data_IF_621167060743
#
_entry.id   IF_621167060743
#
_cell.length_a   1.000
_cell.length_b   1.000
_cell.length_c   1.000
_cell.angle_alpha   90.00
_cell.angle_beta   90.00
_cell.angle_gamma   90.00
#
_symmetry.space_group_name_H-M   'P 1'
#
loop_
_entity.id
_entity.type
_entity.pdbx_description
1 polymer ?
#
# COMPACT_ATOMS: atom_id res chain seq x y z
N UNK A 1 19.35 -67.68 44.09
CA UNK A 1 18.87 -66.38 43.44
C UNK A 1 19.00 -65.94 42.15
N UNK A 2 17.81 -65.93 41.34
CA UNK A 2 18.22 -65.67 39.84
C UNK A 2 18.15 -64.47 39.60
N UNK A 3 18.89 -63.29 38.85
CA UNK A 3 18.38 -61.99 38.54
C UNK A 3 17.24 -61.98 37.67
N UNK A 4 16.38 -60.82 38.32
CA UNK A 4 15.00 -60.39 37.43
C UNK A 4 16.16 -59.18 36.05
N UNK A 5 16.04 -59.32 34.89
CA UNK A 5 16.33 -58.13 34.08
C UNK A 5 14.97 -57.46 34.01
N UNK A 6 14.35 -56.35 34.74
CA UNK A 6 13.57 -55.46 34.16
C UNK A 6 13.73 -54.87 32.41
N UNK A 7 13.07 -55.75 31.67
CA UNK A 7 12.56 -54.51 30.38
C UNK A 7 11.51 -53.60 30.66
N UNK A 8 12.54 -52.37 30.35
CA UNK A 8 11.36 -51.25 30.38
C UNK A 8 11.56 -51.18 28.64
N UNK A 9 9.95 -51.42 28.07
CA UNK A 9 9.92 -51.51 27.05
C UNK A 9 9.46 -49.10 26.76
N UNK A 10 10.74 -48.81 26.31
CA UNK A 10 10.15 -47.62 25.45
C UNK A 10 9.19 -47.33 24.52
N UNK A 11 7.88 -47.22 24.57
CA UNK A 11 7.10 -47.19 23.38
C UNK A 11 7.43 -45.68 22.36
N UNK A 12 8.11 -46.01 21.61
CA UNK A 12 8.38 -44.98 20.70
C UNK A 12 6.86 -44.89 19.71
N UNK A 13 5.94 -43.64 20.81
CA UNK A 13 4.95 -43.22 19.90
C UNK A 13 5.33 -42.63 18.49
N UNK A 14 5.33 -43.02 17.62
CA UNK A 14 5.33 -42.58 16.25
C UNK A 14 4.38 -41.66 15.72
N UNK A 15 4.52 -40.30 16.23
CA UNK A 15 3.73 -39.20 15.83
C UNK A 15 3.72 -38.75 14.14
N UNK A 16 2.85 -39.69 13.34
CA UNK A 16 3.03 -39.41 12.54
C UNK A 16 2.28 -38.15 12.09
N UNK A 17 3.53 -37.36 11.50
CA UNK A 17 3.85 -35.52 11.15
C UNK A 17 2.37 -35.59 10.39
N UNK A 18 1.36 -34.80 11.07
CA UNK A 18 0.27 -34.59 10.51
C UNK A 18 0.53 -33.49 9.72
N UNK A 19 0.10 -33.12 8.12
CA UNK A 19 0.41 -32.68 7.71
C UNK A 19 0.58 -31.17 8.21
N UNK A 20 1.79 -29.90 8.29
CA UNK A 20 1.65 -28.87 8.71
C UNK A 20 0.49 -28.44 7.65
N UNK A 21 -1.15 -27.87 8.46
CA UNK A 21 -1.63 -27.48 7.31
C UNK A 21 -0.73 -25.80 6.73
N UNK A 22 -0.70 -26.01 5.66
CA UNK A 22 0.11 -24.90 4.80
C UNK A 22 -1.39 -24.15 5.10
N UNK A 23 -1.39 -22.94 5.91
CA UNK A 23 -2.69 -22.47 6.01
C UNK A 23 -2.83 -21.63 5.25
N UNK A 24 -3.64 -21.94 4.33
CA UNK A 24 -3.93 -21.10 2.72
C UNK A 24 -4.08 -19.70 3.21
N UNK A 25 -3.64 -18.61 3.15
CA UNK A 25 -3.91 -17.44 3.08
C UNK A 25 -4.87 -16.91 2.24
N UNK A 26 -5.88 -15.95 2.58
CA UNK A 26 -7.08 -15.03 2.05
C UNK A 26 -6.65 -14.04 1.66
N UNK A 27 -6.73 -13.42 0.58
CA UNK A 27 -6.33 -12.24 0.31
C UNK A 27 -7.68 -11.46 -0.69
N UNK A 28 -7.83 -10.30 -0.38
CA UNK A 28 -8.35 -9.70 -1.59
C UNK A 28 -7.71 -8.37 -1.60
N UNK A 29 -7.00 -8.35 -2.50
CA UNK A 29 -6.08 -6.83 -3.12
C UNK A 29 -6.85 -6.05 -4.39
N UNK A 30 -7.38 -5.08 -4.05
CA UNK A 30 -7.59 -3.84 -5.07
C UNK A 30 -6.94 -3.34 -5.88
N UNK A 31 -7.04 -2.84 -6.91
CA UNK A 31 -6.40 -1.66 -7.82
C UNK A 31 -6.89 -0.01 -6.68
N UNK A 32 -7.94 -0.17 -6.21
CA UNK A 32 -8.96 0.96 -5.58
C UNK A 32 -9.60 1.05 -4.05
N UNK A 33 -9.37 1.91 -3.44
CA UNK A 33 -10.52 1.43 -2.14
C UNK A 33 -11.86 1.30 -2.26
N UNK A 34 -12.49 1.84 -3.36
CA UNK A 34 -13.68 1.85 -3.45
C UNK A 34 -14.17 0.78 -4.38
N UNK A 35 -12.97 0.43 -5.05
CA UNK A 35 -13.28 -1.00 -5.21
C UNK A 35 -13.48 -2.55 -3.96
N UNK A 36 -12.86 -2.02 -3.44
CA UNK A 36 -12.67 -2.88 -1.92
C UNK A 36 -13.96 -3.10 -1.19
N UNK A 37 -14.02 -1.43 -1.40
CA UNK A 37 -15.96 -1.15 -0.45
C UNK A 37 -17.17 -1.51 -1.41
N UNK A 38 -16.64 -1.92 -2.40
CA UNK A 38 -17.99 -2.06 -3.22
C UNK A 38 -19.06 -3.01 -2.72
N UNK A 39 -20.43 -3.00 -2.66
CA UNK A 39 -20.84 -3.74 -2.41
C UNK A 39 -21.04 -5.38 -2.83
N UNK A 40 -20.73 -5.34 -3.67
CA UNK A 40 -20.16 -7.12 -4.49
C UNK A 40 -19.06 -7.35 -4.44
N UNK A 41 -17.77 -6.49 -4.20
CA UNK A 41 -16.55 -6.86 -2.96
C UNK A 41 -16.33 -6.97 -2.28
N UNK A 42 -17.49 -6.44 -0.97
CA UNK A 42 -18.02 -6.73 0.07
C UNK A 42 -18.28 -8.48 0.34
N UNK A 43 -19.67 -8.51 -0.53
CA UNK A 43 -19.85 -9.72 -0.76
C UNK A 43 -18.97 -11.31 -0.75
N UNK A 44 -17.86 -10.71 -1.74
CA UNK A 44 -16.93 -11.23 -1.94
C UNK A 44 -16.14 -11.66 -1.22
N UNK A 45 -15.55 -10.74 -0.50
CA UNK A 45 -14.72 -10.98 0.93
C UNK A 45 -15.53 -11.55 1.91
N UNK A 46 -16.77 -11.42 2.12
CA UNK A 46 -17.65 -12.44 3.02
C UNK A 46 -17.75 -13.55 2.56
N UNK A 47 -17.81 -14.09 1.12
CA UNK A 47 -17.74 -15.42 0.91
C UNK A 47 -16.13 -16.17 1.04
N UNK A 48 -15.06 -15.35 0.67
CA UNK A 48 -13.90 -16.05 1.07
C UNK A 48 -13.30 -16.48 2.41
N UNK A 49 -14.21 -15.50 2.92
CA UNK A 49 -14.05 -15.71 4.89
C UNK A 49 -15.06 -16.74 5.27
N UNK A 50 -15.22 -18.09 3.99
CA UNK A 50 -16.77 -19.06 4.25
C UNK A 50 -17.90 -18.83 4.20
N UNK A 51 -18.31 -17.74 3.90
CA UNK A 51 -19.90 -17.12 3.57
C UNK A 51 -20.43 -16.95 5.55
N UNK A 52 -21.73 -16.51 5.12
CA UNK A 52 -22.80 -16.69 5.95
C UNK A 52 -23.40 -18.04 6.85
N UNK A 53 -22.44 -19.13 6.18
CA UNK A 53 -23.36 -20.35 5.92
C UNK A 53 -23.19 -21.00 7.42
N UNK A 54 -21.87 -20.65 8.35
CA UNK A 54 -22.25 -20.51 9.65
C UNK A 54 -22.68 -19.30 10.34
N UNK A 55 -24.08 -19.78 10.05
CA UNK A 55 -24.97 -18.58 11.16
C UNK A 55 -24.89 -18.68 12.26
N UNK A 56 -24.19 -19.27 13.21
CA UNK A 56 -23.89 -19.15 14.52
C UNK A 56 -23.42 -17.76 15.32
N UNK A 57 -22.48 -16.92 14.71
CA UNK A 57 -22.21 -15.63 14.71
C UNK A 57 -22.20 -14.74 13.18
N UNK A 58 -22.50 -13.71 13.55
CA UNK A 58 -21.88 -12.35 12.72
C UNK A 58 -20.53 -12.44 12.30
N UNK A 59 -19.82 -12.61 11.13
CA UNK A 59 -18.52 -12.42 10.49
C UNK A 59 -17.93 -11.07 11.17
N UNK A 60 -16.89 -10.71 12.16
CA UNK A 60 -15.92 -10.05 12.60
C UNK A 60 -15.18 -9.68 11.85
N UNK A 61 -15.27 -8.42 11.76
CA UNK A 61 -14.41 -7.76 10.38
C UNK A 61 -14.04 -6.60 11.43
N UNK A 62 -12.50 -6.57 11.75
CA UNK A 62 -11.41 -5.52 12.21
C UNK A 62 -11.14 -4.32 11.22
N UNK A 63 -11.32 -3.37 10.91
CA UNK A 63 -10.99 -2.09 10.08
C UNK A 63 -9.53 -1.53 10.82
N UNK A 64 -8.46 -1.00 10.03
CA UNK A 64 -7.20 -0.66 10.09
C UNK A 64 -7.01 0.44 9.48
N UNK A 65 -7.70 1.66 9.94
CA UNK A 65 -7.82 2.98 9.75
C UNK A 65 -6.54 3.50 9.56
N UNK A 66 -5.43 3.13 9.50
CA UNK A 66 -4.19 4.15 10.03
C UNK A 66 -3.58 4.93 8.92
N UNK A 67 -3.55 4.20 7.59
CA UNK A 67 -3.48 4.99 6.17
C UNK A 67 -4.16 6.53 6.09
N UNK A 68 -5.66 6.59 6.72
CA UNK A 68 -6.25 7.69 7.06
C UNK A 68 -6.43 8.10 8.31
N UNK A 69 -5.33 8.09 9.15
CA UNK A 69 -5.25 8.28 10.33
C UNK A 69 -6.24 8.27 11.47
N UNK A 70 -6.76 7.29 11.22
CA UNK A 70 -8.17 6.63 11.89
C UNK A 70 -9.04 7.46 11.88
N UNK A 71 -9.34 8.13 10.63
CA UNK A 71 -10.20 8.83 10.70
C UNK A 71 -11.76 8.03 10.81
N UNK A 72 -13.13 8.63 11.82
CA UNK A 72 -14.02 7.67 12.25
C UNK A 72 -14.94 7.61 11.10
N UNK A 73 -14.57 9.09 10.38
CA UNK A 73 -15.63 8.87 8.88
C UNK A 73 -15.46 8.54 7.87
N UNK A 74 -14.36 8.49 7.65
CA UNK A 74 -13.34 6.96 6.42
C UNK A 74 -13.60 5.54 7.21
N UNK A 75 -13.32 5.50 8.32
CA UNK A 75 -13.84 4.13 8.84
C UNK A 75 -15.82 3.91 8.55
N UNK A 76 -16.36 4.57 8.87
CA UNK A 76 -17.99 4.31 8.66
C UNK A 76 -18.52 4.31 7.19
N UNK A 77 -17.67 5.08 6.84
CA UNK A 77 -17.49 4.64 4.42
C UNK A 77 -17.21 3.59 4.38
N UNK A 78 -16.09 2.87 4.84
CA UNK A 78 -15.40 1.73 4.25
C UNK A 78 -15.86 0.87 4.98
N UNK A 79 -16.76 0.40 5.73
CA UNK A 79 -17.30 -0.56 6.27
C UNK A 79 -18.91 -0.68 6.11
N UNK A 80 -19.36 0.51 5.87
CA UNK A 80 -20.96 0.35 5.69
C UNK A 80 -21.20 -0.74 4.59
N UNK A 81 -21.12 -1.12 3.89
CA UNK A 81 -21.34 -2.39 3.05
C UNK A 81 -21.49 -3.36 3.05
N UNK A 82 -20.25 -3.78 4.54
CA UNK A 82 -20.12 -4.77 5.30
C UNK A 82 -21.05 -4.98 6.53
N UNK A 83 -21.06 -3.75 6.79
CA UNK A 83 -22.02 -3.51 8.18
C UNK A 83 -23.34 -4.50 7.66
N UNK A 84 -23.85 -3.47 6.19
CA UNK A 84 -25.25 -3.69 5.27
C UNK A 84 -25.30 -5.10 5.43
N UNK A 85 -23.68 -5.80 4.88
CA UNK A 85 -24.16 -7.27 4.69
C UNK A 85 -24.14 -8.32 5.96
N UNK A 86 -24.21 -7.35 7.44
CA UNK A 86 -24.52 -8.77 8.67
C UNK A 86 -23.04 -8.80 9.48
N UNK A 87 -21.74 -7.81 8.93
CA UNK A 87 -20.75 -8.17 9.78
C UNK A 87 -21.16 -7.40 11.06
N UNK A 88 -20.10 -7.80 11.98
CA UNK A 88 -19.93 -6.83 13.56
C UNK A 88 -18.56 -6.42 13.07
N UNK A 89 -18.68 -4.89 13.25
CA UNK A 89 -17.27 -3.68 12.73
C UNK A 89 -16.49 -3.58 14.28
N UNK A 90 -15.53 -3.90 14.01
CA UNK A 90 -15.08 -3.10 14.71
C UNK A 90 -13.14 -2.23 14.73
N UNK A 91 -12.79 -1.52 15.08
CA UNK A 91 -11.69 -0.58 14.44
C UNK A 91 -10.75 -0.36 15.46
N UNK A 92 -9.48 -0.81 15.17
CA UNK A 92 -8.06 -0.65 15.89
C UNK A 92 -7.38 1.03 15.52
N UNK A 93 -7.41 2.00 16.49
CA UNK A 93 -7.06 3.05 16.08
C UNK A 93 -5.94 3.36 17.08
N UNK A 94 -4.94 3.53 15.99
CA UNK A 94 -3.26 3.60 16.71
C UNK A 94 -2.26 3.93 15.81
N UNK A 95 -2.99 5.13 15.33
CA UNK A 95 -2.37 6.42 14.44
C UNK A 95 -1.21 7.52 15.89
N UNK A 96 -2.49 7.61 16.56
CA UNK A 96 -2.31 8.03 18.05
C UNK A 96 -1.80 7.55 19.54
N UNK A 97 -1.97 6.52 19.58
CA UNK A 97 -2.37 6.12 20.60
C UNK A 97 -1.17 4.60 20.71
N UNK A 98 -0.60 4.27 21.19
CA UNK A 98 -0.21 2.62 21.43
C UNK A 98 -1.28 1.92 21.87
N UNK A 99 -1.31 0.92 21.61
CA UNK A 99 -2.10 -0.11 22.22
C UNK A 99 -1.62 -0.92 23.11
N UNK A 100 -2.55 -1.29 23.93
CA UNK A 100 -1.63 -2.49 24.93
C UNK A 100 -1.44 -3.65 24.50
N UNK A 101 -0.79 -4.72 25.02
CA UNK A 101 -1.17 -5.79 24.32
C UNK A 101 -2.47 -6.91 24.27
N UNK A 102 -3.42 -6.60 25.81
CA UNK A 102 -4.84 -6.68 25.81
C UNK A 102 -5.37 -6.37 25.10
N UNK A 103 -5.45 -4.84 24.44
CA UNK A 103 -6.20 -4.12 22.94
C UNK A 103 -5.87 -4.93 22.22
N UNK A 104 -4.73 -5.10 21.83
CA UNK A 104 -4.29 -6.47 20.55
C UNK A 104 -5.01 -7.27 20.74
N UNK A 105 -4.86 -7.77 21.81
CA UNK A 105 -5.37 -9.43 22.06
C UNK A 105 -6.75 -9.15 21.49
N UNK A 106 -8.04 -8.42 22.01
CA UNK A 106 -9.04 -8.13 21.59
C UNK A 106 -9.22 -7.89 20.41
N UNK A 107 -8.37 -7.39 20.17
CA UNK A 107 -8.79 -6.37 18.16
C UNK A 107 -8.86 -7.83 17.68
N UNK A 108 -7.46 -8.85 17.65
CA UNK A 108 -7.57 -10.03 16.68
C UNK A 108 -7.81 -11.11 17.31
N UNK A 109 -8.67 -11.49 18.34
CA UNK A 109 -9.69 -12.58 18.98
C UNK A 109 -10.55 -12.59 17.76
N UNK A 110 -10.60 -14.15 17.49
CA UNK A 110 -11.88 -13.97 16.35
C UNK A 110 -12.33 -13.76 15.32
N UNK A 111 -11.24 -12.76 14.86
CA UNK A 111 -11.48 -11.55 13.07
C UNK A 111 -11.59 -12.67 11.99
N UNK A 112 -12.47 -12.68 11.39
CA UNK A 112 -12.63 -13.59 10.11
C UNK A 112 -12.13 -12.83 9.11
N UNK A 113 -12.02 -11.23 9.18
CA UNK A 113 -11.64 -10.18 8.09
C UNK A 113 -11.50 -8.73 8.67
N UNK A 114 -10.08 -8.89 8.10
CA UNK A 114 -9.21 -7.59 8.28
C UNK A 114 -9.39 -6.71 7.16
N UNK A 115 -9.97 -5.42 7.44
CA UNK A 115 -10.16 -4.38 6.04
C UNK A 115 -8.94 -3.46 6.51
N UNK A 116 -8.15 -2.92 5.46
CA UNK A 116 -7.25 -2.28 5.44
C UNK A 116 -7.71 -1.56 4.53
N UNK A 117 -7.70 -0.02 5.19
CA UNK A 117 -7.77 1.22 4.59
C UNK A 117 -6.80 1.67 3.09
N UNK A 118 -7.60 2.64 2.39
CA UNK A 118 -6.37 3.38 1.31
C UNK A 118 -5.75 4.77 2.13
N UNK A 119 -4.98 5.32 1.96
CA UNK A 119 -4.33 6.40 2.16
C UNK A 119 -2.73 6.41 1.84
N UNK A 120 -2.17 7.01 3.26
CA UNK A 120 -0.87 7.22 3.46
C UNK A 120 -0.33 5.84 3.37
N UNK A 121 0.37 4.80 3.00
CA UNK A 121 0.62 3.53 2.89
C UNK A 121 2.14 3.54 3.45
N UNK A 122 3.11 4.82 3.62
CA UNK A 122 4.06 4.35 4.21
C UNK A 122 4.37 4.57 5.68
N UNK A 123 2.93 5.78 6.05
CA UNK A 123 2.81 6.29 7.65
C UNK A 123 2.06 4.49 8.51
N UNK A 124 1.26 4.36 7.52
CA UNK A 124 0.47 2.98 8.23
C UNK A 124 1.21 1.97 8.67
N UNK A 125 2.40 1.35 7.25
CA UNK A 125 3.16 0.08 7.85
C UNK A 125 4.51 0.71 8.79
N UNK A 126 5.09 1.95 8.92
CA UNK A 126 6.03 2.30 9.58
C UNK A 126 5.07 2.21 11.04
N UNK A 127 4.09 2.78 10.99
CA UNK A 127 3.22 2.52 12.50
C UNK A 127 3.20 1.14 12.89
N UNK A 128 2.89 -0.06 12.09
CA UNK A 128 2.01 -0.88 12.84
C UNK A 128 3.52 -1.76 12.77
N UNK A 129 4.68 -1.54 12.02
CA UNK A 129 6.46 -1.91 12.69
C UNK A 129 6.60 -1.46 13.90
N UNK A 130 6.40 -0.21 14.40
CA UNK A 130 6.60 0.19 15.67
C UNK A 130 6.17 -0.66 16.45
N UNK A 131 4.67 -0.43 16.44
CA UNK A 131 3.97 -1.18 17.44
C UNK A 131 3.64 -2.31 17.66
N UNK A 132 5.09 -3.14 16.71
CA UNK A 132 4.67 -5.05 16.77
C UNK A 132 3.15 -5.60 15.75
N UNK A 133 2.16 -4.91 15.17
CA UNK A 133 1.10 -5.17 14.94
C UNK A 133 1.30 -5.67 13.69
N UNK A 134 2.35 -5.40 13.18
CA UNK A 134 2.57 -6.58 12.00
C UNK A 134 2.65 -8.15 11.76
N UNK A 135 2.91 -8.08 13.03
CA UNK A 135 2.84 -10.00 13.96
C UNK A 135 1.41 -10.06 13.82
N UNK A 136 0.78 -9.24 14.66
CA UNK A 136 -0.65 -9.43 15.01
C UNK A 136 -1.64 -10.01 13.89
N UNK A 137 -1.43 -9.16 12.74
CA UNK A 137 -1.85 -9.23 11.30
C UNK A 137 -1.51 -10.81 10.74
N UNK A 138 -0.23 -10.29 10.28
CA UNK A 138 0.56 -11.89 9.82
C UNK A 138 -0.46 -12.93 10.76
N UNK A 139 -0.22 -13.80 11.88
CA UNK A 139 -1.14 -14.63 13.08
C UNK A 139 -2.51 -14.57 12.94
N UNK A 140 -3.24 -13.34 12.50
CA UNK A 140 -4.36 -13.74 11.89
C UNK A 140 -5.13 -14.23 10.51
N UNK A 141 -3.61 -13.70 9.41
CA UNK A 141 -4.01 -14.52 8.26
C UNK A 141 -3.36 -15.78 8.09
N UNK A 142 -2.44 -15.91 8.52
CA UNK A 142 -1.54 -17.07 8.44
C UNK A 142 -1.83 -18.26 9.43
N UNK A 143 -2.05 -17.76 10.55
CA UNK A 143 -2.09 -19.13 11.68
C UNK A 143 -4.01 -19.40 11.82
N UNK A 144 -4.67 -17.91 11.78
CA UNK A 144 -5.79 -18.22 12.08
C UNK A 144 -6.83 -17.96 11.01
N UNK A 145 -6.64 -18.05 10.10
CA UNK A 145 -7.05 -18.08 7.90
C UNK A 145 -7.94 -17.21 8.04
N UNK A 146 -7.76 -15.60 8.54
CA UNK A 146 -8.66 -14.38 8.51
C UNK A 146 -8.46 -13.78 7.12
N UNK A 147 -9.54 -14.05 6.57
CA UNK A 147 -9.15 -12.72 5.44
C UNK A 147 -8.68 -11.27 5.45
N UNK A 148 -7.87 -11.07 4.87
CA UNK A 148 -7.42 -9.57 4.82
C UNK A 148 -7.78 -9.09 3.50
N UNK A 149 -8.63 -8.17 3.26
CA UNK A 149 -8.95 -7.28 2.17
C UNK A 149 -8.35 -5.74 2.28
N UNK A 150 -8.11 -5.05 1.04
CA UNK A 150 -7.81 -3.71 1.04
C UNK A 150 -7.65 -3.41 -0.39
N UNK A 151 -7.74 -1.90 -0.53
CA UNK A 151 -7.29 -1.47 -2.01
C UNK A 151 -6.69 -0.08 -1.75
N UNK A 152 -5.95 -0.03 -2.68
CA UNK A 152 -4.90 1.30 -2.70
C UNK A 152 -3.71 1.21 -1.65
N UNK A 153 -3.44 1.89 -0.67
CA UNK A 153 -2.50 1.55 0.14
C UNK A 153 -2.87 0.26 1.14
N UNK A 154 -4.18 -0.35 1.11
CA UNK A 154 -4.45 -1.46 2.07
C UNK A 154 -4.02 -2.67 0.75
N UNK A 155 -3.99 -2.43 -0.35
CA UNK A 155 -3.57 -3.30 -1.17
C UNK A 155 -1.63 -3.46 -0.73
N UNK A 156 -1.11 -2.52 -1.23
CA UNK A 156 0.21 -2.21 -1.05
C UNK A 156 0.88 -2.76 0.13
N UNK A 157 0.18 -2.28 1.23
CA UNK A 157 0.19 -3.27 2.81
C UNK A 157 0.52 -4.81 2.79
N UNK A 158 -0.12 -5.47 1.72
CA UNK A 158 -0.13 -6.66 2.18
C UNK A 158 1.23 -7.34 0.75
N UNK A 159 1.74 -6.78 0.08
CA UNK A 159 3.01 -7.00 -0.50
C UNK A 159 4.45 -6.39 0.16
N UNK A 160 5.25 -7.27 -0.29
CA UNK A 160 6.90 -7.10 0.20
C UNK A 160 6.89 -5.88 -0.13
N UNK A 161 6.44 -4.86 -1.03
CA UNK A 161 6.35 -3.65 -1.53
C UNK A 161 5.62 -2.77 -2.31
N UNK A 162 5.70 -1.74 -2.55
CA UNK A 162 4.64 -0.84 -3.77
C UNK A 162 5.14 0.12 -4.36
N UNK A 163 4.75 0.36 -5.22
CA UNK A 163 4.46 1.83 -5.92
C UNK A 163 3.48 2.76 -5.45
N UNK A 164 4.14 3.69 -4.50
CA UNK A 164 3.46 4.54 -3.75
C UNK A 164 3.18 5.91 -4.09
N UNK A 165 2.20 6.81 -3.38
CA UNK A 165 2.26 8.19 -3.53
C UNK A 165 2.26 8.80 -2.33
N UNK A 166 2.74 7.70 -0.96
CA UNK A 166 2.74 8.35 -0.09
C UNK A 166 3.36 9.33 0.06
N UNK A 167 4.63 10.47 -0.99
CA UNK A 167 5.06 11.47 -0.87
C UNK A 167 3.80 12.62 -1.17
N UNK A 168 2.85 11.95 -1.55
CA UNK A 168 2.13 13.03 -2.10
C UNK A 168 1.50 14.02 -0.71
N UNK A 169 1.92 15.43 -1.12
CA UNK A 169 1.55 16.61 0.16
C UNK A 169 -0.13 16.61 0.80
N UNK A 170 -0.87 16.11 -0.41
CA UNK A 170 -2.44 16.05 0.25
C UNK A 170 -2.71 14.66 1.32
N UNK A 171 -1.65 13.72 1.38
CA UNK A 171 -1.66 12.62 1.78
C UNK A 171 -0.88 12.32 3.53
N UNK A 172 -0.40 13.38 3.79
CA UNK A 172 0.06 14.34 4.70
C UNK A 172 -0.50 14.36 5.74
N UNK A 173 -0.12 13.59 7.35
CA UNK A 173 -0.93 14.25 8.55
C UNK A 173 -1.26 15.43 8.27
N UNK A 174 -0.31 16.57 8.11
CA UNK A 174 -0.09 18.04 8.37
C UNK A 174 0.39 18.34 6.60
N UNK A 175 -0.84 18.62 5.90
CA UNK A 175 -0.52 19.17 4.56
C UNK A 175 0.02 20.48 4.43
N UNK A 176 0.40 21.26 3.25
CA UNK A 176 1.14 22.40 3.54
C UNK A 176 0.02 23.20 4.05
N UNK A 177 0.28 23.46 5.18
CA UNK A 177 -0.21 24.73 6.06
C UNK A 177 -0.65 25.88 6.10
N UNK A 178 -1.66 26.81 6.94
CA UNK A 178 -2.40 27.80 6.42
C UNK A 178 -0.90 29.05 6.81
N UNK A 179 -0.02 28.67 7.20
CA UNK A 179 0.73 29.95 7.28
C UNK A 179 2.04 30.25 5.92
N UNK A 180 1.67 29.01 4.91
CA UNK A 180 1.75 28.90 3.71
C UNK A 180 0.77 29.01 3.21
N UNK A 181 0.18 30.38 3.12
CA UNK A 181 -0.61 31.11 2.28
C UNK A 181 -0.22 31.14 0.79
N UNK A 182 0.33 30.33 0.27
CA UNK A 182 1.10 30.89 -1.30
C UNK A 182 -0.46 30.82 -2.64
N UNK A 183 0.13 31.77 -3.63
CA UNK A 183 -0.85 31.89 -5.08
C UNK A 183 -1.41 30.42 -4.85
N UNK A 184 -2.47 30.82 -5.81
CA UNK A 184 -3.06 29.39 -5.92
C UNK A 184 -2.53 28.31 -6.42
N UNK A 185 -1.86 29.24 -8.17
CA UNK A 185 -0.39 28.79 -8.93
C UNK A 185 0.24 27.86 -8.17
N UNK A 186 0.77 28.79 -6.80
CA UNK A 186 2.13 27.72 -6.45
C UNK A 186 1.69 26.36 -5.58
N UNK A 187 0.27 26.81 -4.68
CA UNK A 187 -0.02 25.33 -4.54
C UNK A 187 -0.04 24.54 -5.57
N UNK A 188 -0.76 24.45 -6.67
CA UNK A 188 -0.60 23.93 -7.39
C UNK A 188 0.48 23.08 -8.04
N UNK A 189 1.66 23.89 -8.15
CA UNK A 189 2.66 23.58 -8.27
C UNK A 189 3.49 22.27 -7.05
N UNK A 190 3.53 22.82 -5.64
CA UNK A 190 3.69 22.49 -4.44
C UNK A 190 2.86 21.15 -4.97
N UNK A 191 1.52 20.82 -4.73
CA UNK A 191 0.50 19.30 -4.49
C UNK A 191 1.38 18.43 -5.90
N UNK A 192 1.92 19.00 -6.92
CA UNK A 192 2.11 18.16 -8.50
C UNK A 192 3.62 18.00 -8.18
N UNK A 193 4.71 18.47 -7.12
CA UNK A 193 6.10 18.61 -7.04
C UNK A 193 6.53 16.92 -6.12
N UNK A 194 5.77 15.88 -6.36
CA UNK A 194 5.66 14.47 -5.49
C UNK A 194 5.76 13.46 -6.69
N UNK A 195 7.26 12.03 -6.45
CA UNK A 195 7.10 11.33 -7.25
C UNK A 195 6.73 10.08 -6.69
N UNK A 196 6.03 8.81 -7.44
CA UNK A 196 6.32 7.73 -6.54
C UNK A 196 7.49 7.35 -6.40
N UNK A 197 6.90 6.49 -4.53
CA UNK A 197 8.43 6.00 -4.40
C UNK A 197 7.94 4.12 -3.91
N UNK A 198 8.81 3.22 -3.85
CA UNK A 198 8.89 2.02 -3.79
C UNK A 198 9.03 2.01 -2.38
N UNK A 199 7.76 1.55 -1.27
CA UNK A 199 7.54 1.81 0.26
C UNK A 199 7.78 0.03 0.51
N UNK A 200 7.89 -0.26 1.42
CA UNK A 200 7.68 -1.55 2.40
C UNK A 200 6.26 -1.48 2.48
N UNK A 201 6.13 -3.31 2.27
CA UNK A 201 4.63 -3.73 2.96
C UNK A 201 4.99 -4.72 4.28
N UNK A 202 3.82 -5.54 4.78
CA UNK A 202 3.58 -6.14 5.34
C UNK A 202 4.24 -7.81 5.08
N UNK A 203 4.40 -8.09 3.41
CA UNK A 203 5.06 -9.05 2.69
C UNK A 203 4.29 -10.74 3.05
N UNK A 204 2.99 -10.11 3.03
CA UNK A 204 1.62 -11.15 2.84
C UNK A 204 1.61 -11.98 2.27
N UNK A 205 1.25 -11.31 0.96
CA UNK A 205 1.74 -11.74 -1.02
C UNK A 205 3.35 -11.52 -0.96
N UNK A 206 4.04 -12.69 -0.39
CA UNK A 206 5.40 -12.52 -0.42
C UNK A 206 5.79 -12.50 -1.50
N UNK A 207 6.93 -11.14 -1.07
CA UNK A 207 7.82 -10.99 -3.00
C UNK A 207 7.68 -9.79 -3.81
N UNK A 208 6.22 -10.07 -3.87
CA UNK A 208 5.57 -8.80 -4.44
C UNK A 208 5.86 -7.23 -4.48
N UNK A 209 6.15 -6.82 -5.92
CA UNK A 209 6.12 -5.57 -5.42
C UNK A 209 4.79 -4.82 -6.43
N UNK A 210 4.23 -4.51 -5.96
CA UNK A 210 2.57 -4.17 -6.53
C UNK A 210 2.49 -2.69 -6.66
N UNK A 211 1.54 -2.46 -7.88
CA UNK A 211 0.94 -1.30 -7.92
C UNK A 211 -0.75 -1.02 -7.94
N UNK A 212 -1.28 -0.65 -7.49
CA UNK A 212 -2.95 -0.21 -7.02
C UNK A 212 -2.88 0.98 -8.56
N UNK A 213 -4.11 0.94 -9.10
CA UNK A 213 -4.30 2.42 -9.72
C UNK A 213 -3.30 2.10 -11.11
N UNK A 214 -3.21 1.14 -11.25
CA UNK A 214 -2.02 0.96 -12.75
C UNK A 214 -2.49 1.84 -14.15
N UNK A 215 -4.21 1.89 -14.42
CA UNK A 215 -4.23 2.44 -15.08
C UNK A 215 -4.29 3.99 -15.67
N UNK A 216 -4.43 4.65 -13.76
CA UNK A 216 -4.53 5.89 -13.96
C UNK A 216 -3.39 7.04 -14.20
N UNK A 217 -3.49 8.37 -14.47
CA UNK A 217 -2.53 9.48 -14.04
C UNK A 217 -3.01 10.57 -13.24
N UNK A 218 -2.23 10.63 -11.82
CA UNK A 218 -2.55 11.27 -10.97
C UNK A 218 -2.50 13.00 -10.89
N UNK A 219 -2.55 13.40 -10.01
CA UNK A 219 -2.25 15.06 -10.01
C UNK A 219 -0.79 15.48 -10.18
N UNK A 220 -0.16 14.68 -10.12
CA UNK A 220 1.42 14.90 -10.52
C UNK A 220 1.71 15.14 -12.09
N UNK A 221 0.65 14.72 -13.09
CA UNK A 221 0.46 13.99 -14.00
C UNK A 221 1.59 13.10 -14.67
N UNK A 222 1.82 12.31 -13.50
CA UNK A 222 2.72 11.15 -14.12
C UNK A 222 1.07 9.63 -14.42
N UNK A 223 1.81 9.13 -15.46
CA UNK A 223 1.23 7.91 -15.91
C UNK A 223 1.70 6.76 -14.83
N UNK A 224 1.04 6.02 -14.37
CA UNK A 224 1.22 4.74 -12.72
C UNK A 224 1.62 4.12 -13.75
N UNK A 225 1.11 3.55 -15.04
CA UNK A 225 2.02 2.35 -15.49
C UNK A 225 3.32 2.46 -16.25
N UNK A 226 3.73 3.92 -16.56
CA UNK A 226 4.92 4.31 -17.06
C UNK A 226 6.07 4.67 -15.96
N UNK A 227 5.48 4.88 -14.75
CA UNK A 227 6.44 5.00 -13.55
C UNK A 227 6.79 3.82 -13.04
N UNK A 228 5.34 2.89 -12.89
CA UNK A 228 6.18 1.42 -12.64
C UNK A 228 7.09 0.91 -13.05
N UNK A 229 6.40 1.02 -14.71
CA UNK A 229 7.57 0.71 -15.28
C UNK A 229 9.40 0.70 -15.02
N UNK A 230 9.04 2.21 -14.72
CA UNK A 230 10.26 2.77 -14.55
C UNK A 230 10.85 2.09 -12.80
N UNK A 231 10.36 2.30 -12.28
CA UNK A 231 10.44 1.15 -10.71
C UNK A 231 10.86 0.32 -10.98
N UNK A 232 10.02 -0.62 -12.21
CA UNK A 232 10.93 -2.01 -11.98
C UNK A 232 12.01 -1.93 -12.62
N UNK A 233 12.67 -0.90 -13.55
CA UNK A 233 13.51 -1.13 -13.95
C UNK A 233 14.63 -0.51 -13.15
N UNK A 234 14.77 0.15 -12.04
CA UNK A 234 15.42 0.59 -10.95
C UNK A 234 15.19 -0.38 -9.56
N UNK A 235 14.34 -1.43 -9.33
CA UNK A 235 13.95 -2.75 -8.40
C UNK A 235 14.03 -3.85 -9.63
N UNK A 236 14.93 -4.01 -10.32
CA UNK A 236 15.20 -5.02 -11.16
C UNK A 236 15.00 -6.82 -10.80
N UNK A 237 15.62 -6.30 -9.18
CA UNK A 237 15.15 -7.58 -8.73
C UNK A 237 14.17 -8.26 -8.28
N UNK A 238 13.20 -7.31 -8.25
CA UNK A 238 11.39 -7.94 -7.75
C UNK A 238 10.70 -7.76 -9.07
N UNK A 239 9.63 -8.68 -8.48
CA UNK A 239 8.86 -9.08 -9.50
C UNK A 239 7.68 -8.22 -9.41
N UNK A 240 6.55 -7.30 -10.08
CA UNK A 240 5.67 -6.76 -10.13
C UNK A 240 4.59 -7.24 -10.66
N UNK A 241 3.18 -7.01 -9.36
CA UNK A 241 2.15 -7.31 -10.01
C UNK A 241 1.20 -5.53 -9.44
N UNK A 242 0.42 -5.70 -11.16
CA UNK A 242 -0.26 -4.01 -11.06
C UNK A 242 -1.99 -4.45 -11.40
N UNK A 243 -2.36 -3.79 -10.58
CA UNK A 243 -4.06 -3.84 -10.53
C UNK A 243 -4.77 -2.30 -11.09
N UNK A 244 -5.26 -2.81 -11.93
CA UNK A 244 -6.38 -1.12 -12.33
C UNK A 244 -7.46 -1.43 -11.23
N UNK A 245 -7.68 0.20 -10.94
CA UNK A 245 -8.72 0.65 -10.21
C UNK A 245 -9.69 0.07 -9.60
N UNK A 246 -10.58 -0.63 -11.37
CA UNK A 246 -11.87 -1.51 -10.74
C UNK A 246 -11.47 -2.83 -11.04
N UNK A 247 -10.27 -3.67 -10.71
CA UNK A 247 -9.85 -4.78 -10.73
C UNK A 247 -9.53 -5.38 -9.66
N UNK A 248 -9.48 -6.38 -9.23
CA UNK A 248 -8.76 -6.85 -8.10
C UNK A 248 -8.49 -8.83 -7.70
N UNK A 249 -7.26 -8.74 -7.24
CA UNK A 249 -6.75 -10.24 -7.03
C UNK A 249 -7.26 -10.73 -6.27
N UNK A 250 -8.21 -11.88 -6.27
CA UNK A 250 -9.03 -12.71 -4.98
C UNK A 250 -7.78 -13.84 -4.47
N UNK A 251 -7.24 -14.32 -3.64
CA UNK A 251 -5.82 -15.45 -3.37
C UNK A 251 -7.06 -16.26 -2.43
N UNK A 252 -7.09 -17.45 -2.88
CA UNK A 252 -7.63 -18.34 -1.94
C UNK A 252 -6.72 -20.10 -1.52
N UNK A 253 -5.73 -19.56 -0.74
CA UNK A 253 -4.56 -20.36 -0.57
C UNK A 253 -3.49 -20.72 -1.81
N UNK A 254 -3.42 -21.59 -2.57
CA UNK A 254 -2.40 -21.85 -3.69
C UNK A 254 -3.29 -21.31 -5.03
N UNK A 255 -4.45 -20.30 -5.05
CA UNK A 255 -4.89 -19.84 -6.48
C UNK A 255 -5.59 -18.36 -5.92
N UNK A 256 -5.48 -18.36 -7.32
CA UNK A 256 -6.29 -17.09 -7.34
C UNK A 256 -7.66 -16.45 -8.48
N UNK A 257 -8.06 -16.10 -8.16
CA UNK A 257 -9.13 -15.17 -9.38
C UNK A 257 -8.85 -13.86 -9.40
N UNK A 258 -9.26 -13.47 -10.59
CA UNK A 258 -8.96 -11.72 -11.01
C UNK A 258 -10.60 -11.34 -11.30
N UNK A 259 -10.89 -10.40 -10.60
CA UNK A 259 -12.29 -9.81 -10.06
C UNK A 259 -12.15 -8.68 -11.42
N UNK A 260 -12.65 -7.74 -12.23
CA UNK A 260 -12.81 -7.29 -13.35
C UNK A 260 -14.38 -7.14 -13.43
N UNK A 261 -14.40 -5.25 -13.31
CA UNK A 261 -15.68 -4.68 -12.75
C UNK A 261 -16.09 -4.49 -14.31
N UNK A 262 -17.25 -4.95 -15.42
CA UNK A 262 -17.34 -4.74 -16.56
C UNK A 262 -17.77 -3.46 -16.97
N UNK A 263 -18.38 -2.45 -16.27
CA UNK A 263 -18.88 -1.69 -16.70
C UNK A 263 -18.03 0.21 -15.95
N UNK A 264 -16.56 -0.55 -15.65
CA UNK A 264 -15.54 0.75 -15.59
C UNK A 264 -14.41 0.06 -16.49
N UNK A 265 -13.89 1.30 -17.17
CA UNK A 265 -12.58 1.15 -17.71
C UNK A 265 -11.00 0.84 -16.67
N UNK A 266 -10.02 0.55 -18.15
CA UNK A 266 -9.34 0.08 -17.10
C UNK A 266 -8.14 -0.15 -18.44
N UNK A 267 -6.73 -0.94 -17.90
CA UNK A 267 -5.87 -0.97 -18.93
C UNK A 267 -5.62 -2.28 -19.85
N UNK A 268 -6.55 -3.22 -19.86
CA UNK A 268 -6.09 -3.95 -20.89
C UNK A 268 -7.77 -4.07 -22.11
N UNK A 269 -7.01 -3.72 -23.45
CA UNK A 269 -7.36 -3.63 -24.77
C UNK A 269 -8.17 -5.08 -25.31
N UNK A 270 -8.65 -4.72 -26.25
CA UNK A 270 -10.04 -5.97 -26.71
C UNK A 270 -8.90 -7.35 -26.91
N UNK A 271 -7.93 -7.22 -27.50
CA UNK A 271 -6.38 -8.55 -27.52
C UNK A 271 -6.33 -9.23 -26.81
N UNK A 272 -6.25 -8.11 -25.43
CA UNK A 272 -5.40 -8.85 -23.98
C UNK A 272 -4.36 -7.98 -24.29
N UNK A 273 -4.36 -6.70 -25.41
CA UNK A 273 -2.89 -5.69 -25.08
C UNK A 273 -2.96 -5.06 -24.03
N UNK A 274 -1.99 -4.46 -23.45
CA UNK A 274 -2.24 -2.93 -22.64
C UNK A 274 -2.21 -2.11 -23.31
N UNK A 275 -2.94 -1.26 -22.95
CA UNK A 275 -3.74 0.28 -23.67
C UNK A 275 -3.75 1.15 -22.36
N UNK A 276 -2.95 2.19 -22.81
CA UNK A 276 -2.31 3.94 -21.95
C UNK A 276 -3.90 4.52 -21.57
N UNK A 277 -4.19 4.75 -20.29
CA UNK A 277 -5.08 6.15 -20.09
C UNK A 277 -6.34 5.58 -19.87
N UNK A 278 -6.61 4.17 -19.27
CA UNK A 278 -8.02 3.52 -18.60
C UNK A 278 -9.16 3.81 -20.42
N UNK A 279 -8.48 3.17 -21.09
CA UNK A 279 -9.37 3.22 -22.63
C UNK A 279 -9.76 1.58 -22.20
N UNK A 280 -9.40 0.33 -22.04
CA UNK A 280 -9.96 -0.97 -22.06
C UNK A 280 -10.87 -1.16 -21.04
N UNK A 281 -10.59 -2.55 -20.46
CA UNK A 281 -11.15 -3.11 -19.44
C UNK A 281 -10.66 -3.00 -18.50
N UNK A 282 -10.96 -3.06 -17.03
CA UNK A 282 -10.09 -3.33 -16.08
C UNK A 282 -9.15 -4.47 -15.85
N UNK A 283 -7.86 -4.84 -15.50
CA UNK A 283 -7.72 -6.01 -15.75
C UNK A 283 -6.53 -5.70 -14.23
N UNK A 284 -5.13 -6.96 -14.43
CA UNK A 284 -3.89 -7.25 -13.62
C UNK A 284 -3.24 -7.39 -14.61
N UNK A 285 -1.72 -7.08 -14.33
CA UNK A 285 -0.39 -7.28 -15.25
C UNK A 285 0.60 -7.78 -14.16
N UNK A 286 1.00 -9.00 -14.88
CA UNK A 286 2.64 -8.97 -13.98
C UNK A 286 3.62 -8.33 -15.05
N UNK A 287 5.15 -7.79 -14.36
CA UNK A 287 5.94 -7.14 -14.79
C UNK A 287 7.20 -7.46 -14.26
N UNK A 288 8.28 -8.00 -15.08
CA UNK A 288 9.47 -8.21 -14.80
C UNK A 288 10.45 -7.25 -15.74
N UNK A 289 11.87 -7.73 -15.42
CA UNK A 289 12.82 -7.36 -16.78
C UNK A 289 13.36 -8.35 -16.88
N UNK A 290 13.57 -8.54 -18.44
CA UNK A 290 13.78 -9.59 -19.24
C UNK A 290 15.30 -9.89 -19.19
N UNK A 291 16.23 -10.93 -18.25
CA UNK A 291 17.28 -10.79 -18.22
C UNK A 291 18.57 -10.75 -19.30
N UNK A 292 17.68 -11.19 -20.56
CA UNK A 292 18.77 -11.33 -21.59
C UNK A 292 18.87 -10.09 -22.83
N UNK A 293 17.88 -9.33 -22.44
CA UNK A 293 17.68 -7.93 -22.73
C UNK A 293 17.70 -6.42 -22.51
N UNK A 294 16.95 -7.14 -21.14
CA UNK A 294 16.73 -5.56 -20.17
C UNK A 294 15.57 -4.82 -20.47
N UNK A 295 14.52 -5.33 -21.08
CA UNK A 295 13.63 -4.72 -21.35
C UNK A 295 12.68 -5.23 -20.35
N UNK A 296 11.54 -4.48 -20.14
CA UNK A 296 10.38 -4.93 -19.58
C UNK A 296 9.39 -6.15 -20.12
N UNK A 297 9.19 -6.81 -19.44
CA UNK A 297 8.22 -7.90 -20.06
C UNK A 297 6.63 -7.64 -19.25
N UNK A 298 6.04 -7.13 -19.94
CA UNK A 298 4.48 -7.18 -19.29
C UNK A 298 3.82 -8.33 -19.72
N UNK A 299 3.08 -9.21 -18.75
CA UNK A 299 1.90 -10.00 -19.59
C UNK A 299 0.97 -9.67 -18.62
N UNK A 300 -0.38 -10.04 -19.00
CA UNK A 300 -1.86 -10.25 -18.55
C UNK A 300 -1.91 -11.41 -17.69
N UNK A 301 -2.32 -10.84 -16.58
CA UNK A 301 -2.65 -12.13 -15.69
C UNK A 301 -4.27 -12.66 -16.19
N UNK A 302 -3.94 -14.19 -16.27
CA UNK A 302 -5.07 -15.39 -16.57
C UNK A 302 -6.19 -14.99 -15.47
N UNK A 303 -7.85 -15.28 -16.04
CA UNK A 303 -8.91 -14.86 -15.35
C UNK A 303 -8.75 -15.68 -13.42
N UNK A 304 -8.36 -16.87 -13.57
CA UNK A 304 -7.74 -17.96 -12.78
C UNK A 304 -6.28 -18.73 -12.71
N UNK A 305 -5.63 -18.97 -12.08
CA UNK A 305 -4.66 -19.81 -11.62
C UNK A 305 -3.82 -19.96 -10.64
N UNK A 306 -2.42 -20.69 -10.42
CA UNK A 306 -2.06 -20.43 -9.30
C UNK A 306 -1.39 -19.41 -9.08
N UNK A 307 -1.12 -18.84 -7.77
CA UNK A 307 -0.26 -18.16 -7.02
C UNK A 307 1.10 -18.15 -8.08
N UNK A 308 1.73 -19.32 -7.42
CA UNK A 308 3.19 -19.06 -7.88
C UNK A 308 3.20 -18.94 -9.49
N UNK A 309 2.05 -18.97 -10.66
CA UNK A 309 2.20 -18.90 -11.68
C UNK A 309 2.42 -17.08 -12.03
N UNK A 310 2.07 -16.08 -11.32
CA UNK A 310 2.19 -14.47 -11.30
C UNK A 310 2.87 -13.82 -10.25
N UNK A 311 3.15 -14.47 -9.26
CA UNK A 311 3.94 -14.09 -8.14
C UNK A 311 5.30 -14.77 -8.01
N UNK A 312 6.53 -14.45 -7.95
CA UNK A 312 7.87 -15.26 -7.85
C UNK A 312 8.24 -14.18 -6.60
N UNK A 313 9.31 -15.03 -5.78
CA UNK A 313 10.74 -14.33 -4.55
C UNK A 313 11.01 -13.19 -5.40
N UNK A 314 11.38 -12.12 -4.27
CA UNK A 314 12.43 -11.36 -5.16
C UNK A 314 14.01 -12.08 -5.55
N UNK A 315 14.82 -11.75 -5.71
CA UNK A 315 16.07 -11.88 -6.13
C UNK A 315 17.03 -11.69 -5.69
N UNK A 316 16.82 -9.81 -5.01
CA UNK A 316 16.86 -8.92 -4.15
C UNK A 316 15.95 -7.43 -3.85
N UNK A 317 15.70 -7.05 -3.13
CA UNK A 317 15.66 -5.73 -2.52
C UNK A 317 15.95 -4.78 -2.93
N UNK A 318 15.97 -3.92 -3.41
CA UNK A 318 16.79 -2.36 -3.37
C UNK A 318 15.82 -0.92 -2.76
N UNK A 319 16.28 -0.57 -1.65
CA UNK A 319 15.24 0.24 -0.67
C UNK A 319 15.62 1.15 -2.02
N UNK A 320 14.22 2.33 -1.62
CA UNK A 320 14.45 3.40 -2.19
C UNK A 320 14.83 4.74 -1.65
N UNK A 321 16.02 5.54 -2.54
CA UNK A 321 16.35 6.20 -1.31
C UNK A 321 15.38 7.61 -1.06
N UNK A 322 14.34 7.87 -1.60
CA UNK A 322 13.71 8.47 -1.19
C UNK A 322 12.01 8.06 0.16
N UNK A 323 12.72 7.23 -0.01
CA UNK A 323 11.63 6.63 1.69
C UNK A 323 12.21 7.57 3.02
N UNK A 324 13.32 7.83 3.50
CA UNK A 324 13.80 8.44 4.22
C UNK A 324 13.80 9.88 4.45
N UNK A 325 13.28 10.60 3.32
CA UNK A 325 12.53 11.88 2.88
C UNK A 325 11.26 12.21 2.75
N UNK A 326 10.60 10.98 2.83
CA UNK A 326 9.07 11.05 2.69
C UNK A 326 8.37 10.46 4.53
N UNK A 327 9.66 9.88 4.97
CA UNK A 327 9.48 9.98 6.34
C UNK A 327 9.31 10.95 7.04
N UNK A 328 10.68 11.88 6.68
CA UNK A 328 10.71 13.14 7.51
C UNK A 328 9.76 14.11 7.28
N UNK A 329 9.10 13.97 5.95
CA UNK A 329 7.74 14.93 5.56
C UNK A 329 6.76 14.35 6.37
N UNK A 330 6.03 13.65 6.75
CA UNK A 330 5.32 12.66 7.40
C UNK A 330 5.90 11.59 8.51
N UNK A 331 5.93 12.19 9.26
CA UNK A 331 6.51 11.20 10.32
C UNK A 331 5.78 10.52 11.38
N UNK A 332 6.23 9.36 11.68
CA UNK A 332 5.29 8.71 12.80
C UNK A 332 5.80 8.92 14.04
N UNK A 333 5.61 10.06 14.68
CA UNK A 333 5.99 10.35 15.90
C UNK A 333 5.06 9.93 17.04
N UNK A 334 3.82 9.09 16.79
CA UNK A 334 2.58 9.18 17.67
C UNK A 334 1.83 10.50 18.06
N UNK A 335 2.36 11.39 17.43
CA UNK A 335 1.19 12.64 17.63
C UNK A 335 0.40 12.62 16.21
N UNK A 336 -1.24 13.57 17.20
CA UNK A 336 -1.97 13.92 16.02
C UNK A 336 -1.29 15.02 15.33
N UNK A 337 -1.92 15.20 14.33
CA UNK A 337 -1.81 16.32 13.07
C UNK A 337 -2.05 17.85 14.06
N UNK A 338 -1.07 18.49 13.85
CA UNK A 338 -0.88 19.76 14.54
C UNK A 338 -1.67 20.65 13.91
N UNK A 339 -2.32 20.39 12.70
CA UNK A 339 -3.70 21.44 12.00
C UNK A 339 -3.81 20.33 11.00
N UNK A 340 -5.36 21.04 10.36
CA UNK A 340 -5.85 20.06 9.49
C UNK A 340 -6.43 21.36 8.06
N UNK A 341 -6.71 20.77 7.26
CA UNK A 341 -7.29 21.65 6.33
C UNK A 341 -8.77 22.35 6.22
N UNK A 342 -9.21 21.34 7.30
CA UNK A 342 -10.83 22.04 8.13
C UNK A 342 -10.28 23.60 8.93
N UNK A 343 -10.13 24.40 8.93
CA UNK A 343 -10.00 25.21 9.90
C UNK A 343 -8.89 26.55 9.92
N UNK A 344 -9.56 27.41 9.03
CA UNK A 344 -8.88 28.71 8.44
C UNK A 344 -9.59 29.70 9.67
N UNK A 345 -10.40 29.43 10.79
CA UNK A 345 -11.17 30.03 12.04
C UNK A 345 -10.91 30.52 13.56
N UNK A 346 -10.12 29.29 13.47
CA UNK A 346 -9.61 29.24 15.18
C UNK A 346 -8.38 28.74 15.47
N UNK A 347 -7.36 29.27 15.23
CA UNK A 347 -5.90 28.79 15.72
C UNK A 347 -5.45 29.35 16.89
N UNK A 348 -4.77 29.09 18.12
CA UNK A 348 -4.23 29.56 19.11
C UNK A 348 -2.48 28.71 19.36
N UNK A 349 -1.83 29.98 18.91
CA UNK A 349 -0.18 29.22 18.13
C UNK A 349 0.37 28.86 19.34
N UNK A 350 0.59 27.84 19.71
CA UNK A 350 1.42 26.92 20.21
C UNK A 350 3.01 27.08 19.46
N UNK A 351 4.19 27.75 20.47
CA UNK A 351 5.15 28.44 19.86
C UNK A 351 6.04 27.17 19.13
N UNK A 352 5.60 26.33 18.35
CA UNK A 352 6.44 25.08 17.03
C UNK A 352 5.95 25.02 15.79
N UNK A 353 5.78 26.59 15.42
CA UNK A 353 5.18 26.89 14.10
C UNK A 353 6.34 26.77 12.95
N UNK A 354 7.77 27.60 13.31
CA UNK A 354 8.67 27.60 12.18
C UNK A 354 9.79 26.63 11.73
N UNK A 355 9.93 25.59 12.54
CA UNK A 355 10.63 24.07 12.28
C UNK A 355 9.88 23.06 11.50
N UNK A 356 8.98 23.25 11.18
CA UNK A 356 8.06 22.44 10.24
C UNK A 356 8.09 23.06 9.00
N UNK A 357 7.72 24.00 8.78
CA UNK A 357 7.30 24.89 7.38
C UNK A 357 8.35 24.67 6.47
N UNK A 358 9.97 25.23 6.85
CA UNK A 358 10.80 24.98 6.37
C UNK A 358 10.97 23.42 5.88
N UNK A 359 10.97 22.51 6.77
CA UNK A 359 11.40 20.82 6.91
C UNK A 359 10.30 20.65 5.47
N UNK A 360 8.94 21.12 5.21
CA UNK A 360 8.13 20.78 4.03
C UNK A 360 8.55 21.55 2.81
N UNK A 361 9.15 22.60 3.02
CA UNK A 361 9.72 23.28 1.75
C UNK A 361 11.05 23.22 1.52
N UNK A 362 11.85 22.38 2.50
CA UNK A 362 13.04 21.88 2.22
C UNK A 362 12.80 20.62 1.20
N UNK A 363 12.17 19.81 1.49
CA UNK A 363 11.84 18.53 0.86
C UNK A 363 10.93 18.68 -0.13
N UNK A 364 10.46 19.53 -0.77
CA UNK A 364 9.81 19.84 -1.81
C UNK A 364 10.83 20.70 -2.98
N UNK A 365 11.92 20.91 -2.60
CA UNK A 365 12.95 21.82 -3.00
C UNK A 365 14.19 20.52 -3.32
N UNK A 366 14.64 19.70 -2.49
CA UNK A 366 15.26 18.67 -2.41
C UNK A 366 14.41 17.43 -3.59
N UNK A 367 13.06 17.14 -3.53
CA UNK A 367 12.35 16.33 -4.83
C UNK A 367 12.42 16.94 -5.45
N UNK A 368 12.13 18.50 -5.82
CA UNK A 368 12.76 19.23 -6.86
C UNK A 368 13.90 19.21 -7.66
N UNK A 369 14.95 19.14 -6.50
CA UNK A 369 16.03 18.89 -7.07
C UNK A 369 17.00 17.66 -7.95
N UNK A 370 16.22 16.48 -6.92
CA UNK A 370 16.22 15.00 -7.45
C UNK A 370 15.78 14.74 -8.87
N UNK A 371 14.39 15.87 -8.87
CA UNK A 371 13.68 15.64 -10.49
C UNK A 371 14.82 16.02 -11.72
N UNK A 372 15.35 17.46 -11.72
CA UNK A 372 16.36 17.78 -12.42
C UNK A 372 17.19 17.34 -12.54
N UNK A 373 17.88 16.49 -11.44
CA UNK A 373 19.07 15.54 -11.82
C UNK A 373 18.68 14.32 -12.54
N UNK A 374 17.63 13.72 -12.70
CA UNK A 374 17.10 12.50 -13.84
C UNK A 374 16.91 12.71 -14.77
N UNK A 375 16.31 14.01 -15.40
CA UNK A 375 16.40 14.24 -16.66
C UNK A 375 17.27 13.98 -17.72
N UNK A 376 17.35 13.53 -19.27
CA UNK A 376 18.44 13.10 -19.23
C UNK A 376 18.88 14.58 -20.17
N UNK A 377 20.45 14.40 -20.34
CA UNK A 377 21.57 15.64 -20.48
C UNK A 377 21.10 16.79 -22.34
N UNK A 378 20.15 16.18 -22.47
CA UNK A 378 19.57 16.55 -23.65
C UNK A 378 18.60 17.73 -23.24
N UNK A 379 17.67 17.66 -22.25
CA UNK A 379 17.17 18.43 -21.39
C UNK A 379 17.09 20.02 -20.78
N UNK A 380 18.45 20.33 -20.14
CA UNK A 380 18.79 21.28 -19.69
C UNK A 380 18.92 22.76 -20.71
N UNK A 381 18.74 22.31 -21.60
CA UNK A 381 18.64 23.37 -22.57
C UNK A 381 17.23 24.22 -22.96
N UNK A 382 16.10 23.82 -21.88
CA UNK A 382 15.20 24.11 -21.97
C UNK A 382 14.83 25.40 -20.43
N UNK A 383 15.88 25.07 -19.68
CA UNK A 383 15.88 25.72 -18.46
C UNK A 383 16.68 26.76 -18.15
N UNK A 384 16.48 28.31 -18.63
CA UNK A 384 17.15 29.40 -18.47
C UNK A 384 16.22 29.77 -17.11
N UNK A 385 17.42 29.66 -16.01
CA UNK A 385 17.29 30.41 -14.52
C UNK A 385 17.36 31.79 -14.54
N UNK A 386 16.45 32.61 -15.12
CA UNK A 386 16.59 34.05 -14.90
C UNK A 386 16.27 34.59 -13.84
N UNK A 387 17.24 35.38 -13.20
CA UNK A 387 16.19 35.96 -11.78
C UNK A 387 15.30 37.16 -11.51
N UNK A 388 15.44 37.56 -10.17
CA UNK A 388 14.20 38.26 -10.34
C UNK A 388 14.48 39.91 -11.17
N UNK A 389 15.57 40.00 -11.32
CA UNK A 389 16.18 41.20 -12.11
C UNK A 389 16.50 41.45 -13.79
N UNK A 390 15.93 39.88 -14.34
CA UNK A 390 16.06 39.87 -15.94
C UNK A 390 17.67 39.62 -16.31
N UNK A 391 18.82 39.44 -15.40
CA UNK A 391 19.80 38.61 -15.80
C UNK A 391 20.06 37.68 -16.02
N UNK A 392 20.64 37.09 -16.81
CA UNK A 392 21.33 35.48 -16.91
C UNK A 392 22.43 35.73 -15.81
N UNK A 393 22.80 34.64 -15.21
CA UNK A 393 23.80 34.55 -14.35
C UNK A 393 23.98 32.91 -14.14
N UNK A 394 25.13 32.64 -15.44
CA UNK A 394 26.08 31.43 -15.57
C UNK A 394 27.30 31.90 -15.45
N UNK A 395 28.08 31.76 -14.49
CA UNK A 395 29.16 31.82 -13.94
C UNK A 395 29.65 30.48 -13.78
N UNK A 396 30.66 29.97 -14.65
CA UNK A 396 31.43 28.54 -14.65
C UNK A 396 32.11 28.48 -13.51
N UNK A 397 32.06 26.86 -12.89
CA UNK A 397 33.21 26.92 -11.49
C UNK A 397 33.79 26.10 -12.37
N UNK A 398 35.36 26.61 -12.58
CA UNK A 398 36.47 26.43 -12.19
C UNK A 398 37.59 27.65 -11.50
N UNK A 399 37.02 26.92 -10.09
CA UNK A 399 38.61 27.14 -9.35
C UNK A 399 38.39 25.78 -8.00
#
# INVERSE_FOLDING_TARGET
MRPCIFLVAVLWIWCCGLPISCSAQKIYAAGRGLMAKSLESAAEVIDLAGGNSDRSRPKKLLYLGTAVYDNPQSAAIDTANYAALGCSISALNVSWIDPTNYELDTAFEEVDIILIAGGNTLFAVDRWTKLGIDNWIRDAVLERNAVVAGGSAGFISLCGGGHSDSMKPESYKNPVGPFLNPDEKVRDIIDRSWEYIRVPGLNLIEGALCCPHYDTIQNNNVSRANDFSNMIRRHSGEYGIAVDEWAALAIDGDSYRVVSRANHTGSVGPNGEFVPGSSGKPGIWTLSVDSSNGNIERKLVPPVGKVSDIIHPPRWIAEDQMVMIARAQNPDDGKPAAWTKQGSRNYRPYHIAIVLAFGALAGTIVSLYWRIKRLPAHAYEELSFVDANGNDSWEDPEE
#
